data_IF_487724254176
#
_entry.id   IF_487724254176
#
_cell.length_a   1.000
_cell.length_b   1.000
_cell.length_c   1.000
_cell.angle_alpha   90.00
_cell.angle_beta   90.00
_cell.angle_gamma   90.00
#
_symmetry.space_group_name_H-M   'P 1'
#
loop_
_entity.id
_entity.type
_entity.pdbx_description
1 polymer ?
#
# COMPACT_ATOMS: atom_id res chain seq x y z
N UNK A 1 -2.56 -21.09 -48.94
CA UNK A 1 -2.72 -20.01 -48.24
C UNK A 1 -1.36 -19.76 -47.68
N UNK A 2 -0.52 -18.56 -48.19
CA UNK A 2 1.13 -18.78 -47.79
C UNK A 2 1.38 -18.71 -46.41
N UNK A 3 2.39 -19.50 -45.73
CA UNK A 3 2.36 -19.20 -44.06
C UNK A 3 2.79 -17.86 -43.27
N UNK A 4 3.15 -16.91 -44.43
CA UNK A 4 3.22 -15.73 -43.72
C UNK A 4 2.20 -14.46 -43.63
N UNK A 5 1.20 -15.13 -44.17
CA UNK A 5 0.04 -14.68 -43.63
C UNK A 5 -0.73 -14.62 -42.16
N UNK A 6 -0.25 -15.92 -41.54
CA UNK A 6 -0.29 -16.10 -40.50
C UNK A 6 0.85 -15.61 -39.29
N UNK A 7 1.84 -15.99 -39.71
CA UNK A 7 3.16 -14.28 -38.54
C UNK A 7 2.37 -12.67 -39.05
N UNK A 8 2.05 -12.72 -40.07
CA UNK A 8 1.15 -10.86 -40.36
C UNK A 8 0.02 -11.07 -38.94
N UNK A 9 -0.69 -11.73 -39.08
CA UNK A 9 -1.67 -11.69 -37.90
C UNK A 9 -1.76 -11.98 -36.53
N UNK A 10 -0.67 -12.86 -36.41
CA UNK A 10 0.03 -13.08 -35.22
C UNK A 10 0.78 -11.78 -34.64
N UNK A 11 1.56 -10.58 -35.51
CA UNK A 11 2.46 -9.75 -35.14
C UNK A 11 1.07 -8.26 -35.01
N UNK A 12 0.07 -8.38 -36.01
CA UNK A 12 -1.10 -8.05 -35.50
C UNK A 12 -2.02 -7.66 -34.28
N UNK A 13 -2.13 -9.20 -33.27
CA UNK A 13 -2.90 -9.38 -32.29
C UNK A 13 -1.96 -8.91 -31.46
N UNK A 14 -0.07 -9.61 -31.29
CA UNK A 14 0.44 -8.99 -30.66
C UNK A 14 0.66 -7.30 -30.54
N UNK A 15 0.52 -6.46 -31.79
CA UNK A 15 0.27 -4.73 -31.63
C UNK A 15 -0.33 -4.45 -30.83
N UNK A 16 -1.93 -5.00 -31.43
CA UNK A 16 -2.76 -4.16 -30.44
C UNK A 16 -3.00 -4.86 -29.16
N UNK A 17 -2.48 -6.01 -28.72
CA UNK A 17 -2.55 -6.11 -27.37
C UNK A 17 -1.54 -5.23 -26.58
N UNK A 18 -0.48 -4.97 -26.90
CA UNK A 18 0.81 -3.81 -26.76
C UNK A 18 0.26 -3.09 -26.23
N UNK A 19 -0.40 -2.24 -27.22
CA UNK A 19 -0.64 -0.39 -27.51
C UNK A 19 -2.24 -0.64 -26.27
N UNK A 20 -3.08 -1.53 -26.47
CA UNK A 20 -4.38 -1.55 -25.81
C UNK A 20 -3.31 -1.58 -24.47
N UNK A 21 -2.64 -2.65 -23.68
CA UNK A 21 -2.42 -2.25 -22.55
C UNK A 21 -0.90 -1.16 -22.06
N UNK A 22 -0.52 -0.34 -23.28
CA UNK A 22 -0.06 1.08 -22.50
C UNK A 22 -1.07 1.89 -22.47
N UNK A 23 -2.08 1.99 -23.67
CA UNK A 23 -3.55 3.15 -23.31
C UNK A 23 -3.77 2.78 -21.98
N UNK A 24 -4.10 1.47 -21.53
CA UNK A 24 -4.59 1.38 -20.18
C UNK A 24 -3.71 1.58 -18.85
N UNK A 25 -2.65 1.48 -19.22
CA UNK A 25 -1.49 1.86 -18.18
C UNK A 25 -1.43 3.78 -18.13
N UNK A 26 -0.94 4.23 -19.31
CA UNK A 26 -1.31 5.81 -19.03
C UNK A 26 -3.07 5.92 -18.37
N UNK A 27 -4.24 5.56 -18.57
CA UNK A 27 -5.37 5.77 -18.13
C UNK A 27 -5.24 5.49 -16.53
N UNK A 28 -4.46 4.41 -16.28
CA UNK A 28 -4.16 4.18 -14.68
C UNK A 28 -3.75 4.99 -13.97
N UNK A 29 -2.70 5.31 -14.62
CA UNK A 29 -1.72 6.30 -13.73
C UNK A 29 -2.62 7.76 -13.74
N UNK A 30 -3.30 8.39 -14.94
CA UNK A 30 -3.82 9.06 -14.90
C UNK A 30 -4.92 9.17 -13.52
N UNK A 31 -5.82 8.19 -13.86
CA UNK A 31 -6.82 7.97 -12.48
C UNK A 31 -6.14 7.68 -11.26
N UNK A 32 -5.29 7.69 -10.87
CA UNK A 32 -4.02 7.21 -9.70
C UNK A 32 -3.97 8.96 -9.34
N UNK A 33 -3.57 9.67 -10.13
CA UNK A 33 -2.80 11.09 -9.84
C UNK A 33 -4.18 11.93 -9.61
N UNK A 34 -5.14 11.69 -10.06
CA UNK A 34 -6.50 12.50 -9.69
C UNK A 34 -7.03 11.85 -7.51
N UNK A 35 -6.62 10.95 -7.68
CA UNK A 35 -7.10 10.63 -6.32
C UNK A 35 -5.69 10.93 -5.08
N UNK A 36 -4.29 11.16 -5.48
CA UNK A 36 -3.52 11.52 -5.07
C UNK A 36 -3.97 12.74 -3.61
N UNK A 37 -3.80 12.23 -2.17
CA UNK A 37 -3.72 13.28 -1.17
C UNK A 37 -2.46 13.82 -1.06
N UNK A 38 -2.15 15.21 -1.39
CA UNK A 38 -1.10 15.85 -0.63
C UNK A 38 -0.97 16.54 0.32
N UNK A 39 -2.05 16.49 0.73
CA UNK A 39 -2.27 17.37 2.39
C UNK A 39 -3.05 16.59 3.19
N UNK A 40 -1.96 16.33 3.97
CA UNK A 40 -2.46 14.80 4.90
C UNK A 40 -2.68 16.11 6.19
N UNK A 41 -3.38 15.25 7.13
CA UNK A 41 -3.59 15.83 8.58
C UNK A 41 -2.46 15.63 9.36
N UNK A 42 -1.43 16.01 8.96
CA UNK A 42 -0.20 15.83 9.40
C UNK A 42 0.93 16.64 9.18
N UNK A 43 1.53 17.01 10.42
CA UNK A 43 2.84 18.35 10.48
C UNK A 43 4.38 17.22 10.55
N UNK A 44 5.24 17.61 9.85
CA UNK A 44 6.70 17.12 9.61
C UNK A 44 6.92 17.07 11.08
N UNK A 45 6.78 17.61 11.91
CA UNK A 45 6.96 16.70 13.65
C UNK A 45 6.44 16.07 14.35
N UNK A 46 5.30 15.72 13.85
CA UNK A 46 4.53 14.34 13.96
C UNK A 46 5.02 13.21 13.54
N UNK A 47 5.35 13.37 12.27
CA UNK A 47 6.27 12.27 11.72
C UNK A 47 7.58 12.35 12.20
N UNK A 48 7.94 12.92 12.44
CA UNK A 48 9.89 12.95 13.09
C UNK A 48 9.71 12.25 14.37
N UNK A 49 8.51 12.68 15.24
CA UNK A 49 8.42 12.09 16.44
C UNK A 49 8.22 10.54 16.62
N UNK A 50 6.99 10.20 15.45
CA UNK A 50 7.11 8.71 15.36
C UNK A 50 8.62 7.95 15.35
N UNK A 51 9.57 8.60 14.46
CA UNK A 51 10.55 7.71 13.86
C UNK A 51 12.01 8.25 14.88
N UNK A 52 11.75 9.39 16.02
CA UNK A 52 12.77 9.50 16.93
C UNK A 52 13.03 9.02 18.07
N UNK A 53 11.28 8.58 18.31
CA UNK A 53 10.89 7.81 19.26
C UNK A 53 11.68 6.50 19.73
N UNK A 54 11.66 6.05 18.49
CA UNK A 54 12.25 4.42 17.75
C UNK A 54 13.87 4.56 17.97
N UNK A 55 14.38 5.78 17.66
CA UNK A 55 15.77 5.28 17.63
C UNK A 55 16.45 5.04 19.41
N UNK A 56 16.27 5.94 19.65
CA UNK A 56 16.50 5.98 21.56
C UNK A 56 16.72 4.85 22.13
N UNK A 57 15.34 3.91 21.84
CA UNK A 57 15.40 2.12 22.88
C UNK A 57 15.86 1.19 21.78
N UNK A 58 16.45 1.10 21.16
CA UNK A 58 17.05 0.09 20.16
C UNK A 58 17.80 -0.17 19.77
N UNK A 59 18.88 0.91 19.61
CA UNK A 59 20.63 1.00 19.09
C UNK A 59 21.36 -0.05 19.26
N UNK A 60 21.12 -0.78 20.62
CA UNK A 60 22.02 -1.44 21.72
C UNK A 60 21.82 -2.99 21.78
N UNK A 61 20.46 -3.59 20.78
CA UNK A 61 20.47 -4.87 21.04
C UNK A 61 19.87 -5.25 19.24
N UNK A 62 20.76 -6.07 19.12
CA UNK A 62 20.00 -7.38 18.38
C UNK A 62 19.40 -6.69 16.58
N UNK A 63 19.99 -7.08 15.63
CA UNK A 63 20.25 -8.25 15.16
C UNK A 63 20.82 -8.24 13.44
N UNK A 64 22.12 -8.89 13.49
CA UNK A 64 22.49 -9.00 11.99
C UNK A 64 21.71 -10.28 11.46
N UNK A 65 21.07 -9.98 10.83
CA UNK A 65 19.83 -10.19 9.93
C UNK A 65 19.86 -9.86 8.43
N UNK A 66 20.76 -10.52 7.73
CA UNK A 66 21.05 -10.16 6.23
C UNK A 66 19.68 -9.57 5.18
N UNK A 67 20.29 -8.82 5.13
CA UNK A 67 19.21 -7.66 4.56
C UNK A 67 20.11 -7.87 3.32
N UNK A 68 19.71 -8.75 2.69
CA UNK A 68 20.08 -9.07 1.00
C UNK A 68 18.66 -9.04 0.16
N UNK A 69 18.24 -7.80 -0.08
CA UNK A 69 16.90 -7.24 -0.50
C UNK A 69 16.15 -6.27 0.66
N UNK A 70 15.68 -5.31 -0.42
CA UNK A 70 15.36 -3.78 0.41
C UNK A 70 13.51 -4.18 0.32
N UNK A 71 13.31 -5.49 0.87
CA UNK A 71 11.87 -5.72 1.34
C UNK A 71 11.37 -5.04 2.41
N UNK A 72 10.18 -4.58 2.85
CA UNK A 72 9.46 -4.60 4.07
C UNK A 72 9.55 -5.00 4.98
N UNK A 73 10.13 -5.35 6.31
CA UNK A 73 10.41 -6.10 7.83
C UNK A 73 8.53 -5.97 8.10
N UNK A 74 7.86 -6.47 7.71
CA UNK A 74 6.31 -6.28 8.16
C UNK A 74 6.36 -7.32 9.96
N UNK A 75 7.07 -8.14 10.10
CA UNK A 75 7.03 -8.72 10.95
C UNK A 75 7.79 -7.99 12.20
N UNK A 76 8.85 -7.06 11.56
CA UNK A 76 8.79 -6.44 12.77
C UNK A 76 7.88 -5.16 13.02
N UNK A 77 7.08 -5.18 14.16
CA UNK A 77 5.71 -3.90 14.44
C UNK A 77 7.03 -2.14 15.00
N UNK A 78 8.51 -2.69 14.68
CA UNK A 78 9.40 -1.23 14.49
C UNK A 78 9.22 -0.57 12.82
N UNK A 79 8.71 -0.99 12.18
CA UNK A 79 8.72 -0.53 11.00
C UNK A 79 7.50 0.32 10.98
N UNK A 80 7.40 1.63 10.50
CA UNK A 80 6.25 2.76 10.66
C UNK A 80 5.37 2.42 9.56
N UNK A 81 4.46 1.71 9.67
CA UNK A 81 3.33 1.96 8.36
C UNK A 81 2.66 3.14 8.16
N UNK A 82 1.94 3.14 7.13
CA UNK A 82 1.20 4.30 6.56
C UNK A 82 -0.02 4.34 7.84
N UNK A 83 -0.74 3.30 7.52
CA UNK A 83 -1.80 3.12 8.70
C UNK A 83 -1.15 3.44 9.86
N UNK A 84 -0.06 3.23 10.23
CA UNK A 84 0.02 3.59 11.94
C UNK A 84 0.48 5.20 12.09
N UNK A 85 1.21 5.71 11.20
CA UNK A 85 0.90 7.44 10.71
C UNK A 85 -0.28 7.79 10.81
N UNK A 86 -1.12 7.15 10.32
CA UNK A 86 -2.26 8.15 10.26
C UNK A 86 -3.33 7.20 11.61
N UNK A 87 -3.31 6.69 12.44
CA UNK A 87 -3.73 6.43 13.81
C UNK A 87 -4.54 5.07 13.43
N UNK A 88 -4.60 3.99 12.40
CA UNK A 88 -5.37 3.40 12.07
C UNK A 88 -5.52 2.07 12.71
N UNK A 89 -6.82 2.05 13.45
CA UNK A 89 -7.29 0.97 14.62
C UNK A 89 -8.64 0.86 14.49
N UNK A 90 -8.85 -0.82 14.87
CA UNK A 90 -10.22 -1.63 14.85
C UNK A 90 -10.45 -2.46 16.35
N UNK A 91 -11.65 -3.22 15.86
CA UNK A 91 -12.25 -3.50 17.32
C UNK A 91 -13.15 -2.95 18.28
N UNK A 92 -13.76 -3.08 19.51
CA UNK A 92 -14.63 -2.35 20.19
C UNK A 92 -13.79 -0.58 20.34
N UNK A 93 -12.67 -1.02 20.53
CA UNK A 93 -11.98 0.57 20.98
C UNK A 93 -11.15 1.51 19.85
N UNK A 94 -11.37 0.79 18.35
CA UNK A 94 -10.86 1.53 17.31
C UNK A 94 -11.68 2.25 16.75
N UNK A 95 -11.52 2.98 14.99
CA UNK A 95 -12.41 3.79 14.78
C UNK A 95 -13.61 3.40 14.03
N UNK A 96 -14.11 4.01 13.85
CA UNK A 96 -15.82 3.65 13.26
C UNK A 96 -15.28 3.24 11.59
N UNK A 97 -16.44 2.69 10.83
CA UNK A 97 -16.47 2.44 9.07
C UNK A 97 -16.09 3.78 8.91
N UNK A 98 -16.38 5.03 8.85
CA UNK A 98 -16.63 6.13 7.85
C UNK A 98 -14.86 6.53 8.17
N UNK A 99 -14.41 6.87 9.41
CA UNK A 99 -12.71 6.93 9.84
C UNK A 99 -11.85 5.85 9.39
N UNK A 100 -12.04 4.97 9.79
CA UNK A 100 -11.30 3.82 8.92
C UNK A 100 -11.20 3.74 7.36
N UNK A 101 -12.27 4.04 6.62
CA UNK A 101 -11.79 4.39 5.13
C UNK A 101 -11.21 5.52 4.91
N UNK A 102 -11.52 6.32 5.79
CA UNK A 102 -11.03 7.54 5.66
C UNK A 102 -9.06 7.38 5.74
N UNK A 103 -8.95 7.18 6.87
CA UNK A 103 -7.56 6.54 7.38
C UNK A 103 -6.95 5.31 5.72
N UNK A 104 -7.89 5.02 5.93
CA UNK A 104 -7.38 3.89 4.02
C UNK A 104 -7.27 4.48 3.29
N UNK A 105 -8.42 5.76 2.83
CA UNK A 105 -7.77 6.35 1.37
C UNK A 105 -6.34 7.49 1.83
N UNK A 106 -5.74 8.19 2.80
CA UNK A 106 -5.02 8.35 3.51
C UNK A 106 -3.96 7.67 3.50
N UNK A 107 -3.81 6.40 3.60
CA UNK A 107 -2.75 5.02 3.59
C UNK A 107 -2.20 5.09 2.36
N UNK A 108 -3.80 4.76 1.65
CA UNK A 108 -3.65 4.44 0.09
C UNK A 108 -2.44 5.70 -0.98
N UNK A 109 -3.15 7.04 -0.66
CA UNK A 109 -2.94 7.88 -1.64
C UNK A 109 -2.75 9.03 -1.28
N UNK A 110 -2.39 8.92 0.28
CA UNK A 110 -0.99 10.48 0.93
C UNK A 110 0.62 10.13 0.23
N UNK A 111 0.60 11.61 0.23
CA UNK A 111 2.10 11.78 0.05
C UNK A 111 2.52 12.16 1.16
N UNK A 112 3.02 10.64 1.60
CA UNK A 112 3.81 10.66 3.10
C UNK A 112 5.39 11.23 2.87
N UNK A 113 5.97 11.13 1.80
CA UNK A 113 7.29 11.21 1.53
C UNK A 113 7.44 12.79 1.44
N UNK A 114 6.47 13.47 1.50
CA UNK A 114 6.89 14.86 1.49
C UNK A 114 6.90 15.37 2.90
N UNK A 115 6.61 14.82 4.16
CA UNK A 115 6.79 14.74 5.67
C UNK A 115 7.66 14.19 6.45
N UNK A 116 8.40 13.15 5.25
CA UNK A 116 9.42 12.83 5.97
C UNK A 116 11.07 13.20 6.02
N UNK A 117 11.46 12.84 7.48
CA UNK A 117 12.54 13.46 7.83
C UNK A 117 13.50 13.07 5.92
N UNK A 118 14.84 14.10 6.04
CA UNK A 118 15.77 13.78 5.21
C UNK A 118 16.35 12.90 4.94
N UNK A 119 16.45 11.97 4.15
CA UNK A 119 17.22 10.52 3.71
C UNK A 119 16.60 9.52 4.10
N UNK A 120 15.02 9.70 4.38
CA UNK A 120 14.24 8.46 4.73
C UNK A 120 13.29 8.42 3.11
N UNK A 121 13.67 7.66 2.30
CA UNK A 121 12.99 7.15 1.61
C UNK A 121 11.63 6.48 1.73
N UNK A 122 10.65 6.86 2.13
CA UNK A 122 9.58 6.15 2.31
C UNK A 122 8.66 5.49 1.26
N UNK A 123 8.98 6.21 -0.17
CA UNK A 123 8.02 5.46 -1.01
C UNK A 123 8.87 3.94 -1.69
N UNK A 124 9.98 4.46 -1.04
CA UNK A 124 10.92 3.16 -1.90
C UNK A 124 10.79 2.16 -1.23
N UNK A 125 10.08 2.30 -0.07
CA UNK A 125 9.77 1.25 0.70
C UNK A 125 8.06 0.88 0.73
N UNK A 126 7.49 1.95 0.95
CA UNK A 126 6.31 1.56 0.79
C UNK A 126 4.88 1.87 -0.36
N UNK A 127 5.73 2.02 -1.88
CA UNK A 127 5.43 2.62 -2.67
C UNK A 127 4.63 3.93 -2.63
N UNK A 128 4.73 4.47 -4.32
CA UNK A 128 4.24 5.66 -4.76
C UNK A 128 2.44 5.98 -4.21
N UNK A 129 2.33 7.03 -3.91
CA UNK A 129 0.58 7.23 -3.78
C UNK A 129 -0.15 6.36 -4.58
N UNK A 130 -1.41 5.63 -4.55
CA UNK A 130 -2.30 5.08 -5.11
C UNK A 130 -1.12 4.03 -6.28
N UNK A 131 -0.22 3.74 -5.77
CA UNK A 131 0.85 2.70 -6.87
C UNK A 131 -0.05 1.19 -6.22
N UNK A 132 0.04 0.10 -7.09
CA UNK A 132 0.03 -1.15 -7.37
C UNK A 132 0.94 -1.91 -5.78
N UNK A 133 1.85 -1.38 -6.03
CA UNK A 133 3.21 -1.65 -4.42
C UNK A 133 2.41 -0.96 -3.27
N UNK A 134 1.91 0.35 -3.27
CA UNK A 134 0.92 0.77 -2.33
C UNK A 134 -0.20 -0.05 -1.53
N UNK A 135 -0.87 -0.44 -2.65
CA UNK A 135 -2.30 -0.98 -2.12
C UNK A 135 -1.61 -2.78 -1.58
N UNK A 136 -0.94 -2.95 -2.45
CA UNK A 136 0.00 -4.23 -1.79
C UNK A 136 0.56 -4.36 -0.29
N UNK A 137 1.50 -3.27 -0.14
CA UNK A 137 2.20 -2.78 1.08
C UNK A 137 0.91 -2.84 2.41
N UNK A 138 0.05 -2.15 1.69
CA UNK A 138 -1.26 -1.40 2.96
C UNK A 138 -1.72 -3.36 3.48
N UNK A 139 -2.12 -3.68 2.17
CA UNK A 139 -3.14 -4.75 2.33
C UNK A 139 -2.47 -6.03 2.91
N UNK A 140 -1.04 -6.25 2.51
CA UNK A 140 -0.72 -7.46 3.30
C UNK A 140 -0.13 -6.68 4.75
N UNK A 141 0.08 -5.46 5.41
CA UNK A 141 0.58 -5.55 6.48
C UNK A 141 -0.93 -5.42 7.20
N UNK A 142 -2.04 -5.06 7.04
CA UNK A 142 -3.67 -5.98 7.49
C UNK A 142 -3.57 -6.98 7.77
N UNK A 143 -3.43 -7.79 6.45
CA UNK A 143 -3.86 -9.09 6.26
C UNK A 143 -2.75 -9.67 7.67
N UNK A 144 -1.36 -9.94 7.63
CA UNK A 144 -0.34 -10.32 8.72
C UNK A 144 -1.01 -10.08 9.86
N UNK A 145 -1.23 -8.73 10.51
CA UNK A 145 -1.62 -8.17 11.56
C UNK A 145 -2.97 -9.12 12.34
N UNK A 146 -3.83 -9.36 11.39
CA UNK A 146 -5.05 -9.94 11.26
C UNK A 146 -4.73 -11.40 11.02
N UNK A 147 -3.77 -12.31 10.80
CA UNK A 147 -3.22 -13.65 11.08
C UNK A 147 -2.50 -13.81 11.83
N UNK A 148 -1.96 -13.27 12.84
CA UNK A 148 -0.80 -13.02 13.56
C UNK A 148 -2.35 -13.07 15.31
N UNK A 149 -3.30 -12.41 14.82
CA UNK A 149 -4.33 -12.28 15.87
C UNK A 149 -5.31 -12.99 15.75
N UNK A 150 -5.36 -13.63 14.64
CA UNK A 150 -6.87 -14.93 14.36
C UNK A 150 -7.26 -15.36 15.64
N UNK A 151 -6.26 -15.72 16.00
CA UNK A 151 -6.82 -16.82 17.35
C UNK A 151 -6.77 -16.41 18.82
N UNK A 152 -6.69 -14.76 18.59
CA UNK A 152 -7.30 -14.54 20.51
C UNK A 152 -8.41 -14.73 20.33
N UNK A 153 -8.88 -14.44 21.60
CA UNK A 153 -10.85 -14.16 22.28
C UNK A 153 -10.42 -12.93 21.89
N UNK A 154 -12.10 -12.27 21.71
CA UNK A 154 -12.73 -11.17 21.72
C UNK A 154 -12.17 -10.30 20.65
N UNK A 155 -11.72 -10.93 19.58
CA UNK A 155 -11.24 -10.11 18.25
C UNK A 155 -11.91 -10.34 17.57
N UNK A 156 -13.82 -11.12 17.41
CA UNK A 156 -14.80 -10.78 16.49
C UNK A 156 -14.91 -9.64 15.74
N UNK A 157 -14.82 -8.55 16.43
CA UNK A 157 -14.86 -7.20 15.57
C UNK A 157 -14.05 -6.70 14.93
N UNK A 158 -12.60 -6.54 15.86
CA UNK A 158 -11.24 -6.48 14.94
C UNK A 158 -11.33 -7.73 13.77
N UNK A 159 -11.65 -8.84 13.71
CA UNK A 159 -11.61 -9.50 12.47
C UNK A 159 -12.15 -9.06 11.37
N UNK A 160 -13.33 -8.78 11.95
CA UNK A 160 -14.74 -8.65 10.78
C UNK A 160 -13.85 -7.20 10.48
N UNK A 161 -13.57 -5.88 11.15
CA UNK A 161 -13.28 -4.77 10.30
C UNK A 161 -11.90 -5.03 9.39
N UNK A 162 -10.81 -5.51 9.84
CA UNK A 162 -9.63 -6.26 9.12
C UNK A 162 -10.54 -6.76 7.83
N UNK A 163 -11.17 -7.30 7.68
CA UNK A 163 -11.72 -8.35 6.71
C UNK A 163 -12.83 -7.57 5.44
N UNK A 164 -13.43 -6.34 6.17
CA UNK A 164 -14.23 -5.50 5.53
C UNK A 164 -12.87 -4.55 4.54
N UNK A 165 -11.97 -4.13 5.24
CA UNK A 165 -10.95 -3.19 5.10
C UNK A 165 -10.16 -3.78 4.02
N UNK A 166 -9.63 -5.45 4.06
CA UNK A 166 -9.12 -5.66 2.84
C UNK A 166 -9.97 -5.88 1.65
N UNK A 167 -11.16 -5.85 2.01
CA UNK A 167 -11.95 -5.96 0.82
C UNK A 167 -11.69 -4.50 0.09
N UNK A 168 -12.28 -3.64 1.55
CA UNK A 168 -12.06 -2.07 0.09
C UNK A 168 -10.82 -1.85 -0.08
N UNK A 169 -9.99 -2.08 -0.03
CA UNK A 169 -8.13 -2.15 -0.64
C UNK A 169 -8.25 -2.86 -2.11
N UNK A 170 -9.11 -3.95 -1.38
CA UNK A 170 -8.97 -4.64 -3.24
C UNK A 170 -10.02 -3.69 -4.29
N UNK A 171 -11.03 -3.87 -3.70
CA UNK A 171 -12.24 -2.75 -4.48
C UNK A 171 -11.72 -1.35 -5.26
N UNK A 172 -11.00 -0.77 -4.39
CA UNK A 172 -10.05 0.74 -4.38
C UNK A 172 -8.64 0.44 -5.45
N UNK A 173 -7.85 -0.75 -5.41
CA UNK A 173 -7.05 -0.83 -6.20
C UNK A 173 -7.71 -1.40 -7.92
N UNK A 174 -8.85 -2.61 -7.77
CA UNK A 174 -9.56 -2.98 -9.07
C UNK A 174 -10.35 -1.54 -9.75
N UNK A 175 -11.15 -0.64 -8.90
CA UNK A 175 -11.06 0.62 -9.64
C UNK A 175 -10.37 1.38 -10.69
N UNK A 176 -8.84 1.41 -9.77
CA UNK A 176 -7.57 2.07 -9.99
C UNK A 176 -7.15 1.90 -11.56
N UNK A 177 -6.92 0.05 -11.48
CA UNK A 177 -6.29 -0.54 -12.43
C UNK A 177 -7.25 -1.44 -13.75
N UNK A 178 -8.52 -1.20 -13.04
CA UNK A 178 -9.53 -2.01 -13.98
C UNK A 178 -9.37 -2.22 -15.38
N UNK A 179 -9.05 -1.11 -15.97
CA UNK A 179 -8.56 -1.17 -17.73
C UNK A 179 -7.60 -2.04 -17.74
N UNK A 180 -6.63 -2.24 -17.05
CA UNK A 180 -5.70 -3.15 -17.71
C UNK A 180 -5.42 -4.71 -17.65
N UNK A 181 -5.49 -4.72 -18.53
CA UNK A 181 -5.05 -6.12 -19.56
C UNK A 181 -3.93 -6.39 -19.03
N UNK A 182 -3.50 -7.40 -18.06
CA UNK A 182 -2.68 -8.02 -17.97
C UNK A 182 -1.83 -7.04 -16.53
#
# INVERSE_FOLDING_TARGET
MPDYFIFIIIFLILGVIGFLNFRSNVLAEEVRKKHIIEELPLTKQDVSRLFSKKQSSRSKYRNSYHHRGGGIDFASFDEVSPLKIMGYTVGAKGLGLDERTKVLNYALFGDFQRYMPAGIQYDYRWGEPGSRKRFGAVFNHIRRVKDLRNNRSGMELARRDWNADLHYIRTQQGLIYRFRLY
#
